data_IF_392304524822
#
_entry.id   IF_392304524822
#
_cell.length_a   1.000
_cell.length_b   1.000
_cell.length_c   1.000
_cell.angle_alpha   90.00
_cell.angle_beta   90.00
_cell.angle_gamma   90.00
#
_symmetry.space_group_name_H-M   'P 1'
#
loop_
_entity.id
_entity.type
_entity.pdbx_description
1 polymer ?
#
# COMPACT_ATOMS: atom_id res chain seq x y z
N UNK A 1 17.24 -19.18 -50.38
CA UNK A 1 15.47 -17.92 -49.79
C UNK A 1 14.25 -18.79 -49.73
N UNK A 2 14.44 -19.54 -48.87
CA UNK A 2 12.93 -20.75 -48.64
C UNK A 2 12.84 -21.23 -48.02
N UNK A 3 12.69 -20.82 -46.63
CA UNK A 3 12.59 -21.28 -44.94
C UNK A 3 11.27 -20.55 -44.25
N UNK A 4 10.75 -19.73 -44.53
CA UNK A 4 10.08 -18.64 -43.80
C UNK A 4 8.46 -18.93 -44.17
N UNK A 5 7.77 -19.99 -44.98
CA UNK A 5 6.72 -20.21 -45.65
C UNK A 5 5.97 -21.67 -44.74
N UNK A 6 6.92 -22.13 -44.43
CA UNK A 6 6.24 -23.63 -43.94
C UNK A 6 6.38 -23.30 -42.42
N UNK A 7 6.59 -22.58 -40.98
CA UNK A 7 6.17 -22.43 -40.03
C UNK A 7 4.85 -21.69 -39.61
N UNK A 8 4.27 -20.74 -40.46
CA UNK A 8 3.20 -20.52 -40.76
C UNK A 8 2.08 -21.40 -40.75
N UNK A 9 2.05 -22.43 -41.52
CA UNK A 9 0.96 -23.52 -41.62
C UNK A 9 0.60 -24.77 -40.23
N UNK A 10 1.32 -24.88 -39.14
CA UNK A 10 1.42 -25.60 -38.09
C UNK A 10 0.86 -25.06 -36.87
N UNK A 11 0.12 -23.58 -37.16
CA UNK A 11 -0.59 -22.79 -35.81
C UNK A 11 -1.68 -22.77 -36.31
N UNK A 12 -2.30 -23.37 -37.35
CA UNK A 12 -3.93 -23.37 -38.09
C UNK A 12 -4.86 -24.76 -37.54
N UNK A 13 -4.11 -25.45 -36.63
CA UNK A 13 -5.17 -26.37 -36.53
C UNK A 13 -5.34 -27.02 -34.67
N UNK A 14 -5.62 -25.56 -33.99
CA UNK A 14 -6.14 -26.01 -32.77
C UNK A 14 -7.44 -25.54 -32.87
N UNK A 15 -7.95 -26.51 -32.91
CA UNK A 15 -9.69 -27.24 -32.88
C UNK A 15 -10.32 -26.49 -31.67
N UNK A 16 -10.71 -25.14 -31.54
CA UNK A 16 -10.75 -24.24 -29.92
C UNK A 16 -12.06 -24.83 -29.76
N UNK A 17 -12.74 -25.57 -30.40
CA UNK A 17 -14.10 -25.93 -29.80
C UNK A 17 -13.49 -27.20 -28.77
N UNK A 18 -12.61 -28.09 -28.89
CA UNK A 18 -11.87 -28.67 -28.35
C UNK A 18 -11.17 -28.53 -26.85
N UNK A 19 -10.72 -27.04 -26.82
CA UNK A 19 -9.88 -26.58 -26.20
C UNK A 19 -11.19 -25.92 -24.92
N UNK A 20 -12.20 -25.23 -25.44
CA UNK A 20 -13.17 -24.56 -24.52
C UNK A 20 -13.93 -26.12 -23.65
N UNK A 21 -14.25 -27.34 -24.42
CA UNK A 21 -14.51 -28.52 -23.36
C UNK A 21 -13.88 -29.00 -22.29
N UNK A 22 -12.43 -28.65 -22.14
CA UNK A 22 -11.40 -29.49 -20.98
C UNK A 22 -11.57 -28.34 -19.87
N UNK A 23 -11.92 -27.00 -20.44
CA UNK A 23 -12.03 -25.90 -19.44
C UNK A 23 -13.36 -26.09 -18.50
N UNK A 24 -14.51 -26.94 -19.10
CA UNK A 24 -15.88 -26.95 -18.70
C UNK A 24 -15.76 -28.22 -16.92
N UNK A 25 -14.51 -28.74 -17.10
CA UNK A 25 -15.01 -30.22 -15.97
C UNK A 25 -14.07 -29.63 -14.71
N UNK A 26 -13.35 -28.16 -14.92
CA UNK A 26 -12.69 -27.56 -13.63
C UNK A 26 -13.45 -26.98 -12.80
N UNK A 27 -14.56 -27.47 -12.42
CA UNK A 27 -15.34 -26.97 -11.18
C UNK A 27 -14.64 -26.47 -9.94
N UNK A 28 -14.47 -25.95 -9.29
CA UNK A 28 -13.72 -25.73 -8.39
C UNK A 28 -14.69 -26.22 -6.86
N UNK A 29 -14.09 -27.08 -5.91
CA UNK A 29 -14.64 -27.78 -4.72
C UNK A 29 -14.66 -26.61 -4.30
N UNK A 30 -15.18 -25.64 -3.71
CA UNK A 30 -15.49 -24.79 -2.71
C UNK A 30 -15.35 -25.51 -1.44
N UNK A 31 -14.49 -25.50 -0.48
CA UNK A 31 -14.40 -25.66 0.90
C UNK A 31 -15.41 -25.46 1.51
N UNK A 32 -16.17 -26.55 2.64
CA UNK A 32 -17.23 -26.08 2.99
C UNK A 32 -16.89 -25.10 4.82
N UNK A 33 -16.92 -24.10 3.81
CA UNK A 33 -16.76 -22.56 5.29
C UNK A 33 -17.71 -23.07 5.94
N UNK A 34 -17.41 -23.18 6.77
CA UNK A 34 -18.37 -23.19 8.21
C UNK A 34 -18.87 -21.64 8.21
N UNK A 35 -20.14 -21.24 8.20
CA UNK A 35 -20.37 -19.69 8.63
C UNK A 35 -20.56 -19.80 9.87
N UNK A 36 -19.78 -19.17 10.43
CA UNK A 36 -19.78 -18.86 11.68
C UNK A 36 -20.95 -17.52 11.86
N UNK A 37 -22.01 -17.92 12.51
CA UNK A 37 -23.10 -16.92 13.04
C UNK A 37 -22.66 -15.50 13.71
N UNK A 38 -21.66 -14.69 13.09
CA UNK A 38 -21.35 -13.26 14.03
C UNK A 38 -22.82 -12.74 13.60
N UNK A 39 -23.79 -13.03 14.65
CA UNK A 39 -24.92 -12.13 15.36
C UNK A 39 -24.89 -10.73 15.63
N UNK A 40 -24.59 -10.22 14.35
CA UNK A 40 -24.51 -8.71 14.53
C UNK A 40 -25.96 -7.98 13.90
N UNK A 41 -26.36 -7.46 15.15
CA UNK A 41 -28.21 -6.93 14.93
C UNK A 41 -28.46 -6.21 14.01
N UNK A 42 -28.41 -6.34 13.23
CA UNK A 42 -28.62 -5.41 11.73
C UNK A 42 -30.25 -6.13 12.18
N UNK A 43 -31.18 -4.30 12.49
CA UNK A 43 -32.52 -4.33 12.16
C UNK A 43 -32.47 -4.43 10.60
N UNK A 44 -33.47 -5.19 10.20
CA UNK A 44 -33.57 -5.19 8.46
C UNK A 44 -34.67 -4.57 8.31
N UNK A 45 -34.86 -2.97 8.03
CA UNK A 45 -35.75 -2.25 7.61
C UNK A 45 -36.05 -3.14 6.19
N UNK A 46 -37.21 -3.58 5.61
CA UNK A 46 -37.31 -4.34 4.71
C UNK A 46 -37.53 -4.37 3.45
N UNK A 47 -35.94 -4.82 2.56
CA UNK A 47 -36.01 -5.27 1.41
C UNK A 47 -36.30 -6.29 1.03
N UNK A 48 -37.39 -5.91 0.05
CA UNK A 48 -38.36 -7.36 -0.84
C UNK A 48 -37.56 -7.77 -2.02
N UNK A 49 -37.73 -8.73 -2.50
CA UNK A 49 -37.30 -8.82 -3.96
C UNK A 49 -38.19 -9.96 -4.61
N UNK A 50 -38.90 -9.21 -5.47
CA UNK A 50 -39.67 -9.79 -6.56
C UNK A 50 -39.24 -10.24 -7.78
N UNK A 51 -39.15 -11.15 -8.64
CA UNK A 51 -38.36 -11.48 -9.80
C UNK A 51 -38.33 -10.57 -11.05
N UNK A 52 -39.63 -9.71 -10.94
CA UNK A 52 -39.60 -8.36 -11.68
C UNK A 52 -39.64 -7.01 -10.89
N UNK A 53 -39.24 -7.28 -9.83
CA UNK A 53 -39.00 -5.51 -9.47
C UNK A 53 -38.39 -5.60 -8.00
N UNK A 54 -37.67 -4.41 -8.02
CA UNK A 54 -37.19 -4.54 -6.28
C UNK A 54 -37.69 -3.82 -5.24
N UNK A 55 -38.21 -3.91 -4.31
CA UNK A 55 -39.24 -2.11 -3.15
C UNK A 55 -38.37 -2.18 -2.65
N UNK A 56 -38.00 -1.02 -2.67
CA UNK A 56 -37.67 -0.13 -1.77
C UNK A 56 -38.35 0.71 -0.82
N UNK A 57 -39.06 0.53 0.09
CA UNK A 57 -39.70 1.14 0.91
C UNK A 57 -38.38 1.94 1.40
N UNK A 58 -38.34 3.64 0.73
CA UNK A 58 -37.56 4.67 1.32
C UNK A 58 -38.89 5.37 2.16
N UNK A 59 -38.74 4.82 3.37
CA UNK A 59 -39.56 5.71 4.41
C UNK A 59 -38.26 6.65 4.68
N UNK A 60 -38.10 8.29 4.15
CA UNK A 60 -37.61 9.72 4.76
C UNK A 60 -37.89 9.74 5.86
N UNK A 61 -37.41 9.01 7.27
CA UNK A 61 -37.28 9.90 8.40
C UNK A 61 -35.82 10.82 8.12
N UNK A 62 -36.44 11.89 7.82
CA UNK A 62 -35.76 12.93 8.04
C UNK A 62 -34.71 12.50 9.44
N UNK A 63 -33.36 12.39 9.40
CA UNK A 63 -32.72 12.28 10.97
C UNK A 63 -32.93 14.62 11.11
N UNK A 64 -33.24 14.39 12.28
CA UNK A 64 -32.61 15.94 12.42
C UNK A 64 -31.21 15.90 13.05
N UNK A 65 -30.62 16.18 12.12
CA UNK A 65 -29.06 15.94 12.33
C UNK A 65 -28.95 17.84 13.39
N UNK A 66 -29.24 17.52 14.62
CA UNK A 66 -29.13 18.71 15.46
C UNK A 66 -29.69 17.76 16.55
N UNK A 67 -28.95 17.41 17.75
CA UNK A 67 -29.25 17.28 18.74
C UNK A 67 -29.73 18.94 19.13
N UNK A 68 -31.30 19.28 19.46
CA UNK A 68 -31.66 20.53 20.11
C UNK A 68 -31.41 20.22 21.98
N UNK A 69 -30.00 20.21 21.87
CA UNK A 69 -29.46 20.38 23.66
C UNK A 69 -30.01 21.58 23.54
N UNK A 70 -30.75 21.77 24.89
CA UNK A 70 -30.97 23.33 25.45
C UNK A 70 -29.98 24.00 25.69
N UNK A 71 -30.09 25.38 26.06
CA UNK A 71 -28.38 25.47 26.54
C UNK A 71 -28.58 25.79 28.09
N UNK A 72 -27.61 25.09 28.79
CA UNK A 72 -27.23 24.91 29.62
C UNK A 72 -27.29 25.72 30.59
N UNK A 73 -28.12 26.27 31.23
CA UNK A 73 -28.75 27.41 31.69
C UNK A 73 -26.98 27.92 32.60
N UNK A 74 -26.74 29.16 32.08
CA UNK A 74 -25.46 29.87 32.96
C UNK A 74 -25.76 30.02 34.69
N UNK A 75 -25.15 29.37 35.39
CA UNK A 75 -24.82 29.75 37.05
C UNK A 75 -23.33 30.11 37.31
N UNK A 76 -24.05 31.45 37.20
CA UNK A 76 -22.37 32.27 37.73
C UNK A 76 -22.20 31.42 39.23
N UNK A 77 -20.55 31.32 39.17
CA UNK A 77 -20.25 30.86 40.28
C UNK A 77 -19.63 32.14 41.12
N UNK A 78 -20.98 32.39 41.67
CA UNK A 78 -20.71 33.40 43.13
C UNK A 78 -19.24 32.98 43.97
N UNK A 79 -18.32 33.82 44.13
CA UNK A 79 -17.09 33.33 44.64
C UNK A 79 -18.25 34.33 46.44
N UNK A 80 -18.05 33.89 47.38
CA UNK A 80 -18.42 34.32 48.92
C UNK A 80 -17.96 35.14 49.43
N UNK A 81 -16.71 35.65 48.89
CA UNK A 81 -15.86 36.72 49.46
C UNK A 81 -15.90 38.19 48.49
N UNK A 82 -16.92 38.29 47.37
CA UNK A 82 -17.12 39.55 46.44
C UNK A 82 -17.89 40.11 46.76
N UNK A 83 -17.47 41.61 46.93
CA UNK A 83 -18.15 42.96 47.63
C UNK A 83 -18.50 43.62 46.22
N UNK A 84 -18.74 42.73 45.47
CA UNK A 84 -19.23 43.16 44.30
C UNK A 84 -20.99 43.38 44.49
N UNK A 85 -21.18 44.89 44.11
CA UNK A 85 -23.16 45.17 44.83
C UNK A 85 -23.75 43.77 43.36
N UNK A 86 -24.50 42.93 43.95
CA UNK A 86 -25.02 42.16 43.18
C UNK A 86 -25.66 42.75 42.04
N UNK A 87 -25.27 42.53 40.53
CA UNK A 87 -25.94 43.25 40.17
C UNK A 87 -27.50 43.16 39.79
N UNK A 88 -28.43 43.83 39.52
CA UNK A 88 -29.43 44.14 39.86
C UNK A 88 -30.53 43.12 38.84
N UNK A 89 -31.35 42.22 39.46
CA UNK A 89 -32.22 41.15 38.34
C UNK A 89 -32.94 42.06 37.20
N UNK A 90 -32.61 43.16 36.92
CA UNK A 90 -33.12 43.80 35.41
C UNK A 90 -32.59 43.94 34.46
N UNK A 91 -32.18 42.29 34.11
CA UNK A 91 -31.66 42.49 32.70
C UNK A 91 -33.09 42.91 31.86
N UNK A 92 -32.67 43.99 31.28
CA UNK A 92 -33.83 44.69 30.29
C UNK A 92 -34.03 43.37 29.27
N UNK A 93 -35.41 42.70 29.25
CA UNK A 93 -35.96 42.13 28.10
C UNK A 93 -36.51 42.48 27.05
N UNK A 94 -35.77 44.07 27.27
CA UNK A 94 -36.93 45.00 25.68
C UNK A 94 -35.79 45.29 24.43
N UNK A 95 -34.15 45.03 25.03
CA UNK A 95 -33.29 45.26 23.76
C UNK A 95 -33.12 44.23 22.84
N UNK A 96 -33.77 43.99 21.98
CA UNK A 96 -34.10 43.56 20.76
C UNK A 96 -32.70 43.70 20.13
N UNK A 97 -31.39 43.29 20.22
CA UNK A 97 -30.20 43.41 19.78
C UNK A 97 -30.14 42.86 18.18
N UNK A 98 -30.07 43.35 17.24
CA UNK A 98 -29.88 43.21 15.99
C UNK A 98 -29.48 41.43 16.07
N UNK A 99 -29.52 40.54 15.48
CA UNK A 99 -28.58 38.85 15.30
C UNK A 99 -27.18 38.87 15.00
N UNK A 100 -26.52 38.75 15.39
CA UNK A 100 -25.29 39.39 14.95
C UNK A 100 -24.65 38.45 13.56
N UNK A 101 -24.16 39.42 12.75
CA UNK A 101 -24.25 39.11 10.96
C UNK A 101 -22.95 37.84 11.39
N UNK A 102 -23.63 36.87 10.70
CA UNK A 102 -22.56 35.74 10.87
C UNK A 102 -22.11 35.75 9.30
N UNK A 103 -21.11 36.15 9.62
CA UNK A 103 -19.75 35.88 8.46
C UNK A 103 -19.79 34.78 7.83
N UNK A 104 -20.58 34.70 7.05
CA UNK A 104 -20.79 33.35 6.33
C UNK A 104 -19.37 33.11 5.47
N UNK A 105 -18.62 31.88 6.04
CA UNK A 105 -17.73 31.44 5.52
C UNK A 105 -16.90 31.60 4.37
N UNK A 106 -16.16 32.13 3.65
CA UNK A 106 -16.24 32.24 2.04
C UNK A 106 -16.05 31.04 1.93
N UNK A 107 -16.78 29.86 1.43
CA UNK A 107 -16.20 28.73 0.66
C UNK A 107 -15.56 28.65 -0.96
N UNK A 108 -16.01 30.00 -1.52
CA UNK A 108 -14.71 30.19 -2.65
C UNK A 108 -13.52 28.93 -2.62
N UNK A 109 -12.67 29.21 -1.45
CA UNK A 109 -11.13 29.19 -1.30
C UNK A 109 -11.68 27.21 -1.25
N UNK A 110 -12.29 26.67 -0.58
CA UNK A 110 -12.85 25.47 -0.80
C UNK A 110 -13.38 24.44 -2.28
N UNK A 111 -14.13 25.94 -2.61
CA UNK A 111 -14.51 25.36 -3.93
C UNK A 111 -13.44 25.24 -4.98
N UNK A 112 -12.24 26.13 -5.06
CA UNK A 112 -11.13 26.42 -6.18
C UNK A 112 -10.56 25.15 -5.74
N UNK A 113 -10.37 24.77 -4.94
CA UNK A 113 -9.41 23.17 -4.10
C UNK A 113 -10.29 22.11 -5.21
N UNK A 114 -11.79 22.14 -4.57
CA UNK A 114 -12.22 20.71 -5.02
C UNK A 114 -12.57 21.19 -6.90
N UNK A 115 -12.19 22.17 -7.86
CA UNK A 115 -12.28 22.41 -9.17
C UNK A 115 -10.83 21.67 -9.49
N UNK A 116 -9.94 22.02 -8.55
CA UNK A 116 -8.63 21.38 -9.17
C UNK A 116 -8.52 19.97 -8.91
N UNK A 117 -8.96 19.90 -8.25
CA UNK A 117 -8.74 18.05 -7.77
C UNK A 117 -9.90 17.47 -9.10
N UNK A 118 -10.88 18.11 -9.43
CA UNK A 118 -11.52 17.39 -10.20
C UNK A 118 -10.88 17.61 -11.45
N UNK A 119 -10.52 18.54 -12.23
CA UNK A 119 -10.19 18.79 -12.91
C UNK A 119 -8.63 17.60 -12.90
N UNK A 120 -7.49 17.13 -12.51
CA UNK A 120 -6.49 16.30 -12.40
C UNK A 120 -7.15 14.88 -12.19
N UNK A 121 -8.50 14.04 -11.92
CA UNK A 121 -9.39 13.54 -11.84
C UNK A 121 -9.89 13.54 -13.20
N UNK A 122 -10.36 14.23 -13.44
CA UNK A 122 -10.81 14.27 -15.06
C UNK A 122 -9.66 14.38 -15.93
N UNK A 123 -8.39 14.80 -16.02
CA UNK A 123 -7.52 14.30 -16.90
C UNK A 123 -6.52 13.21 -16.70
N UNK A 124 -6.42 12.80 -15.55
CA UNK A 124 -6.06 11.46 -15.42
C UNK A 124 -6.86 10.35 -15.98
N UNK A 125 -7.93 10.23 -16.06
CA UNK A 125 -9.19 9.60 -16.55
C UNK A 125 -9.32 9.81 -18.13
N UNK A 126 -9.23 10.63 -18.27
CA UNK A 126 -9.02 11.01 -20.03
C UNK A 126 -7.80 10.40 -20.40
N UNK A 127 -6.38 10.61 -19.66
CA UNK A 127 -5.42 9.79 -20.47
C UNK A 127 -5.59 8.11 -19.93
N UNK A 128 -6.24 7.97 -19.06
CA UNK A 128 -6.32 6.46 -18.56
C UNK A 128 -6.71 5.89 -20.08
N UNK A 129 -7.96 6.49 -20.18
CA UNK A 129 -8.83 5.68 -21.37
C UNK A 129 -7.89 6.05 -23.08
N UNK A 130 -7.25 6.96 -23.00
CA UNK A 130 -6.52 7.05 -24.17
C UNK A 130 -4.84 6.63 -24.47
N UNK A 131 -4.91 5.73 -23.17
CA UNK A 131 -3.42 4.99 -22.90
C UNK A 131 -3.49 3.73 -22.79
N UNK A 132 -5.17 3.02 -22.48
CA UNK A 132 -5.19 2.10 -21.94
C UNK A 132 -4.74 0.21 -22.56
N UNK A 133 -4.29 0.66 -24.08
CA UNK A 133 -3.79 -0.28 -24.88
C UNK A 133 -2.19 -0.56 -23.95
N UNK A 134 -1.43 0.64 -24.09
CA UNK A 134 0.00 0.71 -23.99
C UNK A 134 0.02 0.05 -22.30
N UNK A 135 -0.58 0.73 -21.66
CA UNK A 135 -0.82 0.38 -20.18
C UNK A 135 -0.50 -0.71 -19.65
N UNK A 136 -2.05 -2.07 -20.55
CA UNK A 136 -1.84 -2.90 -20.11
C UNK A 136 -0.85 -3.74 -21.12
N UNK A 137 0.25 -3.54 -21.87
CA UNK A 137 1.05 -3.72 -22.33
C UNK A 137 2.63 -3.89 -21.70
N UNK A 138 2.21 -2.64 -20.40
CA UNK A 138 3.45 -2.81 -20.06
C UNK A 138 3.34 -3.23 -18.41
N UNK A 139 1.66 -3.39 -18.23
CA UNK A 139 1.54 -4.36 -17.31
C UNK A 139 1.55 -6.10 -17.56
N UNK A 140 1.52 -6.43 -18.51
CA UNK A 140 1.54 -7.71 -19.16
C UNK A 140 3.44 -7.94 -19.11
N UNK A 141 4.25 -6.94 -19.91
CA UNK A 141 5.49 -7.06 -19.40
C UNK A 141 5.84 -7.15 -18.30
N UNK A 142 5.58 -6.74 -17.21
CA UNK A 142 5.97 -6.48 -15.93
C UNK A 142 5.35 -7.46 -15.01
N UNK A 143 4.13 -8.46 -15.14
CA UNK A 143 4.08 -9.51 -15.07
C UNK A 143 5.20 -10.55 -15.63
N UNK A 144 5.17 -10.71 -16.62
CA UNK A 144 6.20 -11.65 -17.39
C UNK A 144 7.42 -11.38 -16.95
N UNK A 145 8.03 -10.19 -16.34
CA UNK A 145 9.52 -10.49 -16.05
C UNK A 145 9.15 -10.86 -14.82
N UNK A 146 8.35 -10.50 -13.89
CA UNK A 146 8.22 -11.20 -12.32
C UNK A 146 8.39 -12.94 -12.62
N UNK A 147 7.40 -13.01 -13.23
CA UNK A 147 7.23 -14.80 -13.31
C UNK A 147 8.25 -15.46 -13.68
N UNK A 148 9.55 -14.84 -14.61
CA UNK A 148 10.50 -15.45 -15.11
C UNK A 148 11.44 -14.89 -13.71
N UNK A 149 11.67 -14.05 -12.91
CA UNK A 149 12.31 -13.55 -12.02
C UNK A 149 11.81 -15.00 -10.85
N UNK A 150 10.89 -15.41 -10.74
CA UNK A 150 10.36 -16.53 -9.81
C UNK A 150 10.93 -17.95 -10.06
N UNK A 151 10.83 -17.75 -11.33
CA UNK A 151 10.76 -18.96 -12.37
C UNK A 151 12.38 -19.64 -11.63
N UNK A 152 13.00 -18.67 -12.27
CA UNK A 152 14.66 -18.72 -12.12
C UNK A 152 14.79 -18.54 -10.37
N UNK A 153 14.33 -18.05 -9.70
CA UNK A 153 14.50 -18.18 -8.40
C UNK A 153 14.22 -19.79 -7.48
N UNK A 154 13.36 -20.42 -8.30
CA UNK A 154 12.87 -21.72 -7.90
C UNK A 154 14.03 -22.57 -8.65
N UNK A 155 14.07 -22.17 -9.91
CA UNK A 155 15.58 -23.63 -10.32
C UNK A 155 16.89 -22.95 -9.35
N UNK A 156 17.10 -22.13 -8.94
CA UNK A 156 18.64 -21.52 -8.54
C UNK A 156 18.01 -22.75 -7.49
N UNK A 157 16.99 -22.57 -6.44
CA UNK A 157 16.86 -23.45 -5.33
C UNK A 157 17.27 -24.86 -5.66
N UNK A 158 16.94 -25.13 -6.35
CA UNK A 158 16.59 -26.24 -6.53
C UNK A 158 18.32 -27.01 -7.24
N UNK A 159 18.64 -26.31 -7.82
CA UNK A 159 20.34 -26.31 -8.47
C UNK A 159 20.81 -26.34 -7.23
N UNK A 160 20.99 -25.47 -6.12
CA UNK A 160 21.38 -25.26 -4.72
C UNK A 160 21.27 -26.52 -4.26
N UNK A 161 20.58 -27.04 -3.96
CA UNK A 161 20.34 -28.19 -3.16
C UNK A 161 20.81 -29.61 -3.81
N UNK A 162 20.60 -29.89 -5.32
CA UNK A 162 21.10 -30.67 -5.71
C UNK A 162 22.60 -30.95 -5.67
N UNK A 163 23.40 -29.76 -5.94
CA UNK A 163 24.95 -29.23 -5.71
C UNK A 163 25.44 -29.21 -4.16
N UNK A 164 24.59 -29.77 -3.26
CA UNK A 164 24.34 -29.48 -1.94
C UNK A 164 25.40 -31.06 -1.21
N UNK A 165 26.70 -30.89 -1.05
CA UNK A 165 27.27 -31.74 -0.16
C UNK A 165 27.59 -31.11 1.26
N UNK A 166 26.77 -32.50 1.85
CA UNK A 166 26.97 -32.28 3.48
C UNK A 166 28.85 -31.95 4.16
N UNK A 167 29.52 -32.82 3.45
CA UNK A 167 31.34 -32.72 3.98
C UNK A 167 31.41 -31.79 3.63
N UNK A 168 31.37 -30.92 2.29
CA UNK A 168 31.78 -29.46 1.91
C UNK A 168 31.26 -28.54 2.89
N UNK A 169 29.70 -28.67 3.19
CA UNK A 169 29.06 -27.76 4.19
C UNK A 169 29.63 -27.52 5.48
N UNK A 170 30.12 -28.97 6.38
CA UNK A 170 30.46 -28.96 7.34
C UNK A 170 31.65 -27.95 7.41
N UNK A 171 32.99 -28.98 6.43
CA UNK A 171 34.06 -28.04 6.51
C UNK A 171 34.08 -26.67 5.96
N UNK A 172 33.37 -26.68 5.23
CA UNK A 172 33.66 -24.91 5.30
C UNK A 172 32.88 -24.19 6.55
N UNK A 173 32.01 -24.76 7.31
CA UNK A 173 31.24 -24.29 8.70
C UNK A 173 32.84 -24.38 9.89
N UNK A 174 33.53 -25.15 9.64
CA UNK A 174 34.37 -25.29 10.68
C UNK A 174 35.53 -24.66 10.12
N UNK A 175 35.46 -24.61 8.94
CA UNK A 175 36.92 -23.33 8.25
C UNK A 175 36.40 -21.61 8.69
N UNK A 176 35.26 -21.81 8.87
CA UNK A 176 34.73 -20.11 9.03
C UNK A 176 34.60 -19.79 10.76
N UNK A 177 34.26 -20.85 11.80
CA UNK A 177 34.33 -21.12 13.11
C UNK A 177 35.88 -20.53 13.47
N UNK A 178 36.89 -21.10 12.86
CA UNK A 178 38.19 -21.29 12.96
C UNK A 178 38.96 -19.93 12.40
N UNK A 179 38.03 -19.25 11.33
CA UNK A 179 39.02 -18.05 10.80
C UNK A 179 38.87 -16.97 12.18
N UNK A 180 39.94 -16.38 11.88
CA UNK A 180 40.31 -15.39 12.80
C UNK A 180 39.87 -14.07 11.86
N UNK A 181 38.73 -12.97 12.49
CA UNK A 181 38.55 -11.88 11.01
C UNK A 181 39.94 -10.77 11.41
N UNK A 182 40.06 -10.43 10.22
CA UNK A 182 41.16 -9.11 10.51
C UNK A 182 40.47 -8.16 11.17
N UNK A 183 40.83 -7.23 11.76
CA UNK A 183 40.30 -6.10 12.53
C UNK A 183 40.46 -5.38 10.99
N UNK A 184 38.87 -4.46 11.08
CA UNK A 184 38.78 -3.62 10.11
C UNK A 184 39.71 -1.70 10.05
N UNK A 185 39.88 -1.41 10.82
CA UNK A 185 40.68 -0.58 11.61
C UNK A 185 42.51 -0.76 12.37
N UNK A 186 43.34 0.11 11.81
CA UNK A 186 44.50 0.27 12.46
C UNK A 186 44.90 1.45 12.81
N UNK A 187 45.44 1.36 14.14
CA UNK A 187 45.64 2.94 15.15
C UNK A 187 44.39 3.81 14.90
N UNK A 188 43.45 3.47 14.78
CA UNK A 188 41.95 4.61 14.45
C UNK A 188 41.79 5.05 13.20
N UNK A 189 42.61 4.27 12.44
CA UNK A 189 42.12 4.94 10.80
C UNK A 189 41.81 3.51 9.98
N UNK A 190 40.55 3.62 9.13
CA UNK A 190 40.44 2.15 8.14
C UNK A 190 41.42 2.53 6.66
N UNK A 191 41.61 1.53 6.88
CA UNK A 191 43.01 0.71 5.94
C UNK A 191 42.07 -0.36 5.50
N UNK A 192 42.42 -0.71 3.68
CA UNK A 192 42.13 -1.90 2.89
C UNK A 192 43.15 -3.12 3.63
N UNK A 193 42.45 -3.97 3.64
CA UNK A 193 42.60 -5.70 4.21
C UNK A 193 44.09 -5.71 4.13
N UNK A 194 44.34 -5.66 2.87
CA UNK A 194 45.98 -5.92 2.32
C UNK A 194 46.71 -5.55 3.27
N UNK A 195 46.93 -3.77 3.91
CA UNK A 195 47.60 -3.00 4.45
C UNK A 195 47.64 -3.78 6.35
N UNK A 196 46.28 -4.06 6.54
CA UNK A 196 46.47 -4.40 7.73
C UNK A 196 47.20 -5.67 7.90
N UNK A 197 46.85 -7.08 7.17
CA UNK A 197 47.28 -7.74 7.23
C UNK A 197 49.39 -7.89 6.91
N UNK A 198 49.63 -6.99 6.07
CA UNK A 198 51.07 -6.73 6.76
C UNK A 198 51.36 -6.13 8.00
N UNK A 199 50.36 -4.70 8.22
CA UNK A 199 50.90 -4.66 9.52
C UNK A 199 50.71 -5.54 10.96
N UNK A 200 49.76 -6.79 10.62
CA UNK A 200 49.79 -7.76 11.39
C UNK A 200 50.99 -8.80 11.02
N UNK A 201 52.01 -8.71 10.46
CA UNK A 201 52.59 -9.34 10.28
C UNK A 201 52.15 -11.01 9.57
N UNK A 202 51.28 -10.99 8.84
CA UNK A 202 50.97 -12.52 8.22
C UNK A 202 51.00 -12.27 6.89
N UNK A 203 51.34 -11.47 6.39
CA UNK A 203 51.90 -11.38 4.54
C UNK A 203 52.64 -10.81 4.62
N UNK A 204 53.92 -11.98 4.45
CA UNK A 204 55.50 -11.76 3.88
C UNK A 204 56.01 -10.39 2.99
N UNK A 205 54.65 -10.62 1.38
CA UNK A 205 55.16 -9.63 0.25
C UNK A 205 54.10 -9.34 0.10
N UNK A 206 54.40 -7.90 -0.44
CA UNK A 206 53.36 -7.04 -1.41
C UNK A 206 54.22 -5.86 -1.83
N UNK A 207 55.06 -5.66 -2.18
CA UNK A 207 55.93 -4.62 -3.17
C UNK A 207 54.71 -3.71 -3.33
N UNK A 208 54.44 -3.05 -2.42
CA UNK A 208 53.57 -1.92 -2.81
C UNK A 208 54.42 -0.67 -2.88
N UNK A 209 54.31 -0.09 -4.24
CA UNK A 209 54.74 1.32 -4.68
C UNK A 209 53.95 2.10 -4.18
N UNK A 210 54.09 2.74 -3.57
CA UNK A 210 53.46 4.34 -2.25
C UNK A 210 52.76 5.66 -3.60
N UNK A 211 53.30 4.88 -5.11
CA UNK A 211 53.37 6.36 -6.02
C UNK A 211 51.87 6.20 -6.16
N UNK A 212 50.73 5.24 -6.55
CA UNK A 212 49.55 5.91 -6.74
C UNK A 212 48.45 6.88 -5.60
N UNK A 213 48.50 7.87 -6.29
CA UNK A 213 48.44 9.10 -5.64
C UNK A 213 46.81 8.91 -6.32
N UNK A 214 45.95 8.70 -5.14
CA UNK A 214 44.28 8.63 -5.55
C UNK A 214 43.92 10.18 -5.83
N UNK A 215 43.87 10.72 -6.85
CA UNK A 215 43.30 12.23 -6.83
C UNK A 215 41.88 12.16 -5.90
N UNK A 216 42.11 12.94 -5.25
CA UNK A 216 40.56 13.18 -4.43
C UNK A 216 39.38 13.70 -4.74
#
# INVERSE_FOLDING_TARGET
>A
MNSLHNTIKQFRLLNLNTALKTISECKPIAPHVVKAKNELVCNPKVLSFAPRSVGVEIIDKRKPNGITQDPIPYIPIVNPRSILPLLDKEWRKDEIGLPAIRQEEMHAVRLIVIRRKKMKKHQRRKLWKKMRYTWARIKQHRRQKKEKIFQNSLLAMVKKANEFEAEKYVASKIRRANHTPLPTRWRHKRLPEFIIRQLLGIDKKINYKHTDVYKA
#
